data_IF_691847739422
#
_entry.id   IF_691847739422
#
_cell.length_a   1.000
_cell.length_b   1.000
_cell.length_c   1.000
_cell.angle_alpha   90.00
_cell.angle_beta   90.00
_cell.angle_gamma   90.00
#
_symmetry.space_group_name_H-M   'P 1'
#
loop_
_entity.id
_entity.type
_entity.pdbx_description
1 polymer ?
#
# COMPACT_ATOMS: atom_id res chain seq x y z
N UNK A 1 -1.64 20.08 -8.24
CA UNK A 1 -0.89 20.70 -7.25
C UNK A 1 -0.91 20.22 -5.71
N UNK A 2 0.31 19.67 -5.67
CA UNK A 2 -0.09 19.17 -4.04
C UNK A 2 0.12 20.42 -3.06
N UNK A 3 -0.36 21.13 -2.41
CA UNK A 3 -0.89 21.80 -1.50
C UNK A 3 -0.88 21.31 0.40
N UNK A 4 0.28 21.63 0.72
CA UNK A 4 0.71 20.96 2.20
C UNK A 4 -0.29 21.11 2.96
N UNK A 5 -0.84 20.10 3.85
CA UNK A 5 -2.04 20.68 5.06
C UNK A 5 -1.97 21.68 5.87
N UNK A 6 -0.23 21.50 6.26
CA UNK A 6 -0.20 22.94 6.50
C UNK A 6 -0.74 24.48 6.22
N UNK A 7 -0.62 24.43 4.58
CA UNK A 7 -0.82 25.96 3.81
C UNK A 7 -2.64 25.72 4.31
N UNK A 8 -3.38 24.51 3.96
CA UNK A 8 -4.95 24.77 3.68
C UNK A 8 -5.38 24.90 5.57
N UNK A 9 -4.90 24.71 6.23
CA UNK A 9 -5.05 24.45 7.88
C UNK A 9 -4.46 26.49 8.05
N UNK A 10 -3.68 27.13 7.69
CA UNK A 10 -3.20 28.44 7.81
C UNK A 10 -3.80 29.22 6.84
N UNK A 11 -4.71 28.82 5.67
CA UNK A 11 -5.75 29.34 5.00
C UNK A 11 -7.46 29.42 5.92
N UNK A 12 -7.45 28.63 6.27
CA UNK A 12 -8.27 28.66 7.57
C UNK A 12 -8.32 29.30 8.34
N UNK A 13 -7.24 29.46 8.99
CA UNK A 13 -6.76 30.24 10.13
C UNK A 13 -6.32 31.86 9.92
N UNK A 14 -6.84 32.37 8.89
CA UNK A 14 -6.33 33.66 7.72
C UNK A 14 -7.49 33.77 7.34
N UNK A 15 -8.61 33.06 7.41
CA UNK A 15 -10.09 32.74 6.62
C UNK A 15 -9.81 33.35 5.36
N UNK A 16 -8.84 33.06 4.46
CA UNK A 16 -8.64 32.91 2.88
C UNK A 16 -9.36 31.86 2.39
N UNK A 17 -9.72 30.38 3.23
CA UNK A 17 -10.47 29.34 3.03
C UNK A 17 -11.64 29.18 4.09
N UNK A 18 -12.75 28.80 3.96
CA UNK A 18 -13.61 28.36 4.55
C UNK A 18 -13.72 26.99 5.42
N UNK A 19 -13.73 26.49 5.96
CA UNK A 19 -14.08 25.16 6.91
C UNK A 19 -14.44 23.84 5.95
N UNK A 20 -15.83 24.36 5.32
CA UNK A 20 -16.17 23.71 4.61
C UNK A 20 -15.53 23.21 2.85
N UNK A 21 -14.66 24.42 2.46
CA UNK A 21 -13.15 24.44 0.96
C UNK A 21 -12.59 23.94 1.77
N UNK A 22 -11.72 23.86 2.80
CA UNK A 22 -10.81 23.14 3.67
C UNK A 22 -11.17 21.65 3.60
N UNK A 23 -12.09 21.29 4.15
CA UNK A 23 -12.22 19.38 4.30
C UNK A 23 -12.66 19.31 2.88
N UNK A 24 -13.46 19.92 2.09
CA UNK A 24 -13.46 19.49 0.52
C UNK A 24 -11.68 19.46 0.08
N UNK A 25 -10.84 20.02 0.20
CA UNK A 25 -9.30 19.68 -0.81
C UNK A 25 -9.12 18.78 0.42
N UNK A 26 -9.04 18.59 1.62
CA UNK A 26 -8.35 17.61 2.49
C UNK A 26 -9.37 16.36 1.72
N UNK A 27 -10.31 16.19 1.65
CA UNK A 27 -11.00 14.86 0.88
C UNK A 27 -10.16 14.66 -0.53
N UNK A 28 -9.92 15.77 -0.98
CA UNK A 28 -9.94 15.51 -2.93
C UNK A 28 -8.43 15.43 -2.93
N UNK A 29 -7.28 16.01 -2.14
CA UNK A 29 -5.89 15.73 -2.13
C UNK A 29 -5.53 14.33 -1.78
N UNK A 30 -6.09 13.40 -1.03
CA UNK A 30 -5.43 12.58 -1.02
C UNK A 30 -4.90 11.03 -2.12
N UNK A 31 -5.24 11.68 -3.55
CA UNK A 31 -5.36 10.59 -4.35
C UNK A 31 -4.73 11.19 -5.56
N UNK A 32 -3.66 10.41 -5.32
CA UNK A 32 -2.76 10.43 -7.18
C UNK A 32 -3.06 9.47 -8.31
N UNK A 33 -3.76 10.19 -9.65
CA UNK A 33 -4.56 9.07 -10.24
C UNK A 33 -3.17 8.92 -11.55
N UNK A 34 -3.22 7.75 -11.56
CA UNK A 34 -1.98 7.63 -12.23
C UNK A 34 -2.60 7.03 -13.70
N UNK A 35 -3.77 7.32 -14.11
CA UNK A 35 -4.28 7.24 -15.41
C UNK A 35 -4.81 5.54 -15.22
N UNK A 36 -4.57 4.30 -14.66
CA UNK A 36 -4.93 3.37 -13.97
C UNK A 36 -5.29 3.05 -12.92
N UNK A 37 -4.33 3.76 -12.11
CA UNK A 37 -5.56 3.79 -10.43
C UNK A 37 -5.72 5.06 -9.96
N UNK A 38 -6.06 5.32 -8.90
CA UNK A 38 -6.53 6.23 -7.97
C UNK A 38 -5.69 6.05 -6.45
N UNK A 39 -4.58 5.92 -6.25
CA UNK A 39 -3.33 6.11 -5.52
C UNK A 39 -3.96 6.52 -4.05
N UNK A 40 -4.32 6.18 -2.59
CA UNK A 40 -4.90 6.88 -2.03
C UNK A 40 -3.63 6.93 -0.87
N UNK A 41 -2.93 8.44 -1.12
CA UNK A 41 -2.25 8.81 0.30
C UNK A 41 -2.26 8.82 1.42
N UNK A 42 -3.71 8.81 2.10
CA UNK A 42 -4.39 9.08 3.06
C UNK A 42 -4.10 7.96 3.43
N UNK A 43 -4.49 6.73 3.06
CA UNK A 43 -4.94 5.60 3.73
C UNK A 43 -3.67 5.11 4.83
N UNK A 44 -2.67 5.18 5.38
CA UNK A 44 -1.85 5.30 6.23
C UNK A 44 -2.26 5.91 7.19
N UNK A 45 -2.15 7.43 6.93
CA UNK A 45 -2.48 8.05 8.20
C UNK A 45 -3.83 8.39 8.94
N UNK A 46 -4.86 7.51 8.01
CA UNK A 46 -6.23 6.66 8.67
C UNK A 46 -5.95 5.26 9.32
N UNK A 47 -5.14 4.46 8.70
CA UNK A 47 -4.52 3.25 9.11
C UNK A 47 -3.47 2.63 9.87
N UNK A 48 -2.62 3.60 9.46
CA UNK A 48 -0.74 3.05 10.12
C UNK A 48 -0.82 1.63 9.58
N UNK A 49 -1.19 1.44 8.85
CA UNK A 49 -0.36 0.21 8.50
C UNK A 49 -0.24 0.14 7.00
N UNK A 50 0.43 -0.94 6.21
CA UNK A 50 1.65 -0.93 5.14
C UNK A 50 0.51 -1.05 4.01
N UNK A 51 0.65 -0.05 3.22
CA UNK A 51 0.47 -0.20 1.81
C UNK A 51 0.23 -1.61 1.06
N UNK A 52 -1.14 -1.56 0.55
CA UNK A 52 -1.83 -2.83 -0.34
C UNK A 52 -1.92 -3.27 -1.70
N UNK A 53 -0.86 -3.23 -2.39
CA UNK A 53 -1.78 -3.42 -4.13
C UNK A 53 -1.78 -4.70 -4.02
N UNK A 54 -3.44 -5.12 -5.06
CA UNK A 54 -4.30 -6.01 -5.30
C UNK A 54 -3.49 -5.96 -6.60
N UNK A 55 -2.33 -7.55 -6.69
CA UNK A 55 -1.72 -7.61 -8.06
C UNK A 55 -2.79 -8.22 -9.27
N UNK A 56 -3.66 -9.07 -8.93
CA UNK A 56 -4.35 -10.10 -9.34
C UNK A 56 -5.58 -9.07 -10.80
N UNK A 57 -5.00 -9.23 -12.08
CA UNK A 57 -5.61 -9.21 -13.26
C UNK A 57 -4.84 -7.40 -13.13
N UNK A 58 -3.54 -6.91 -12.64
CA UNK A 58 -2.92 -6.27 -13.52
C UNK A 58 -1.32 -6.48 -14.11
N UNK A 59 -0.95 -5.59 -15.32
CA UNK A 59 0.48 -5.84 -15.52
C UNK A 59 1.15 -5.53 -14.66
N UNK A 60 2.43 -6.27 -15.05
CA UNK A 60 4.08 -5.79 -13.97
C UNK A 60 4.10 -4.28 -13.93
N UNK A 61 3.69 -3.70 -15.42
CA UNK A 61 4.34 -2.24 -15.49
C UNK A 61 3.08 -1.32 -14.76
N UNK A 62 1.92 -1.91 -14.38
CA UNK A 62 0.86 -0.99 -13.60
C UNK A 62 1.13 -1.42 -11.94
N UNK A 63 1.84 -2.44 -11.53
CA UNK A 63 1.97 -2.87 -9.97
C UNK A 63 3.31 -2.20 -10.05
N UNK A 64 4.36 -1.97 -10.64
CA UNK A 64 5.96 -1.06 -11.06
C UNK A 64 5.07 0.80 -10.39
N UNK A 65 4.25 0.80 -11.55
CA UNK A 65 3.82 2.55 -11.36
C UNK A 65 3.30 2.79 -10.01
N UNK A 66 2.76 2.00 -9.60
CA UNK A 66 1.76 2.12 -8.36
C UNK A 66 2.23 1.83 -7.04
N UNK A 67 3.51 1.02 -7.27
CA UNK A 67 4.64 1.32 -6.43
C UNK A 67 5.66 2.09 -6.27
N UNK A 68 6.02 2.72 -7.08
CA UNK A 68 6.74 3.83 -7.24
C UNK A 68 6.09 5.29 -7.06
N UNK A 69 5.03 5.37 -7.03
CA UNK A 69 3.62 6.67 -6.72
C UNK A 69 3.65 6.42 -5.11
N UNK A 70 3.43 5.24 -4.81
CA UNK A 70 3.71 5.20 -3.27
C UNK A 70 5.05 5.39 -2.34
N UNK A 71 6.00 5.03 -3.06
CA UNK A 71 7.72 5.10 -2.48
C UNK A 71 7.58 6.67 -2.96
N UNK A 72 7.76 7.33 -3.70
CA UNK A 72 7.53 8.98 -3.96
C UNK A 72 7.02 9.61 -2.47
N UNK A 73 5.70 8.93 -2.21
CA UNK A 73 5.23 9.50 -1.02
C UNK A 73 5.44 8.71 0.32
N UNK A 74 6.95 8.36 0.61
CA UNK A 74 7.60 7.39 2.22
C UNK A 74 6.57 6.24 2.56
N UNK A 75 6.17 6.07 1.74
CA UNK A 75 6.04 4.45 1.85
C UNK A 75 6.70 3.25 1.30
N UNK A 76 7.73 2.90 2.46
CA UNK A 76 8.43 2.14 1.85
C UNK A 76 8.64 0.66 2.17
N UNK A 77 7.36 0.16 2.80
CA UNK A 77 6.74 -1.01 2.95
C UNK A 77 5.51 -1.15 2.14
N UNK A 78 5.54 -2.01 1.15
CA UNK A 78 4.28 -2.11 -0.30
C UNK A 78 4.52 -3.65 -0.16
N UNK A 79 3.05 -4.13 0.05
CA UNK A 79 2.15 -5.64 0.24
C UNK A 79 2.07 -5.59 -1.25
N UNK A 80 2.20 -6.90 -2.18
CA UNK A 80 1.56 -7.29 -3.14
C UNK A 80 1.30 -8.02 -3.23
N UNK A 81 -0.57 -8.51 -3.41
CA UNK A 81 -1.14 -9.51 -2.99
C UNK A 81 -1.58 -10.07 -4.25
N UNK A 82 -1.69 -11.36 -4.04
CA UNK A 82 -1.95 -12.70 -5.33
C UNK A 82 -1.07 -12.52 -6.51
N UNK A 83 -0.28 -12.22 -6.51
CA UNK A 83 1.17 -11.76 -7.21
C UNK A 83 1.47 -13.03 -8.00
N UNK A 84 1.29 -13.81 -8.95
CA UNK A 84 1.46 -14.57 -9.77
C UNK A 84 3.35 -14.85 -9.91
N UNK A 85 3.73 -16.19 -10.36
CA UNK A 85 5.14 -16.27 -10.76
C UNK A 85 5.76 -15.58 -11.35
N UNK A 86 5.20 -15.36 -12.87
CA UNK A 86 5.98 -14.62 -14.00
C UNK A 86 5.41 -12.95 -13.28
N UNK A 87 4.58 -12.28 -12.90
CA UNK A 87 4.46 -10.87 -12.89
C UNK A 87 5.44 -11.08 -11.79
N UNK A 88 5.81 -11.95 -10.61
CA UNK A 88 7.09 -11.75 -9.92
C UNK A 88 8.39 -11.66 -10.34
N UNK A 89 8.66 -12.52 -11.82
CA UNK A 89 9.76 -12.52 -11.82
C UNK A 89 10.04 -10.96 -12.60
N UNK A 90 9.05 -10.46 -13.44
CA UNK A 90 9.71 -9.37 -14.01
C UNK A 90 9.68 -8.29 -12.97
N UNK A 91 8.81 -8.07 -11.57
CA UNK A 91 8.68 -6.67 -10.83
C UNK A 91 10.65 -7.10 -10.54
N UNK A 92 11.06 -8.39 -10.15
CA UNK A 92 12.06 -8.72 -9.45
C UNK A 92 13.56 -7.74 -10.33
N UNK A 93 13.13 -7.87 -11.67
CA UNK A 93 14.23 -7.04 -12.95
C UNK A 93 14.40 -5.68 -12.57
N UNK A 94 13.12 -4.82 -11.84
CA UNK A 94 12.88 -3.56 -12.01
C UNK A 94 12.97 -2.92 -10.36
N UNK A 95 12.58 -3.46 -9.71
CA UNK A 95 12.42 -3.40 -7.97
C UNK A 95 13.19 -4.27 -7.20
N UNK A 96 13.56 -3.93 -6.19
CA UNK A 96 13.95 -4.67 -5.25
C UNK A 96 12.82 -5.70 -4.52
N UNK A 97 12.30 -6.63 -4.99
CA UNK A 97 11.15 -7.58 -4.48
C UNK A 97 11.55 -8.75 -3.65
N UNK A 98 10.67 -9.09 -2.46
CA UNK A 98 10.66 -10.25 -1.92
C UNK A 98 9.45 -10.85 -2.26
N UNK A 99 9.51 -12.31 -3.03
CA UNK A 99 8.78 -13.06 -3.75
C UNK A 99 8.30 -13.93 -2.71
N UNK A 100 7.35 -14.33 -1.87
CA UNK A 100 6.50 -15.29 -1.26
C UNK A 100 5.25 -16.90 -2.04
N UNK A 101 6.13 -17.22 -3.24
CA UNK A 101 5.40 -18.24 -3.84
C UNK A 101 4.46 -18.75 -3.24
N UNK A 102 4.48 -19.02 -1.78
CA UNK A 102 3.54 -19.80 -0.89
C UNK A 102 2.54 -19.21 -0.76
N UNK A 103 2.55 -17.96 -0.26
CA UNK A 103 1.58 -17.29 -0.24
C UNK A 103 1.12 -16.38 -1.46
N UNK A 104 1.57 -15.83 -2.62
CA UNK A 104 1.61 -15.57 -3.69
C UNK A 104 2.27 -13.44 -3.11
N UNK A 105 2.57 -13.66 -2.16
CA UNK A 105 2.96 -11.94 -1.81
C UNK A 105 4.24 -11.85 -2.52
N UNK A 106 4.36 -10.43 -2.80
CA UNK A 106 5.44 -9.77 -2.89
C UNK A 106 5.54 -8.65 -1.93
N UNK A 107 6.66 -8.21 -1.59
CA UNK A 107 7.17 -7.36 -0.36
C UNK A 107 8.37 -6.30 -1.33
N UNK A 108 8.26 -4.84 -1.06
CA UNK A 108 8.87 -4.08 -1.30
C UNK A 108 9.17 -3.59 -0.08
N UNK A 109 10.67 -3.18 0.25
CA UNK A 109 11.01 -3.07 1.57
C UNK A 109 11.04 -3.94 2.70
N UNK A 110 10.90 -3.85 3.89
CA UNK A 110 11.25 -4.06 5.11
C UNK A 110 10.39 -4.39 5.71
N UNK A 111 9.82 -5.60 6.17
CA UNK A 111 8.27 -5.85 7.28
C UNK A 111 8.71 -4.92 8.69
N UNK A 112 7.66 -4.68 8.85
CA UNK A 112 7.89 -4.18 10.28
C UNK A 112 8.06 -5.18 11.51
N UNK A 113 8.72 -4.62 12.57
CA UNK A 113 8.61 -5.65 13.52
C UNK A 113 7.58 -6.23 14.00
N UNK A 114 7.17 -7.22 14.22
CA UNK A 114 6.02 -7.95 14.94
C UNK A 114 5.96 -6.95 16.67
N UNK A 115 5.16 -6.55 17.09
CA UNK A 115 4.78 -5.57 17.95
C UNK A 115 3.44 -5.83 19.26
N UNK A 116 2.90 -6.97 18.92
CA UNK A 116 1.52 -8.12 19.71
C UNK A 116 2.32 -8.91 21.19
N UNK A 117 1.28 -8.54 21.46
CA UNK A 117 1.87 -9.51 23.39
C UNK A 117 1.31 -10.84 22.92
N UNK A 118 2.09 -11.79 22.74
CA UNK A 118 2.22 -13.30 22.71
C UNK A 118 2.53 -13.48 21.45
N UNK A 119 2.37 -15.44 21.09
CA UNK A 119 2.73 -16.13 20.00
C UNK A 119 1.22 -16.21 19.63
N UNK A 120 1.16 -16.04 17.90
CA UNK A 120 0.31 -16.44 16.93
C UNK A 120 -0.11 -17.95 16.49
N UNK A 121 -0.96 -18.46 16.73
CA UNK A 121 -0.46 -20.21 15.80
C UNK A 121 -1.24 -20.08 14.72
N UNK A 122 -0.89 -20.33 13.08
CA UNK A 122 -1.40 -20.33 12.19
C UNK A 122 -2.12 -21.62 12.09
N UNK A 123 -3.18 -22.30 11.54
CA UNK A 123 -3.07 -23.77 11.34
C UNK A 123 -4.05 -24.00 10.32
N UNK A 124 -3.86 -24.42 9.09
CA UNK A 124 -4.72 -24.60 7.75
C UNK A 124 -5.21 -26.74 7.92
N UNK A 125 -6.15 -26.67 7.81
CA UNK A 125 -6.64 -28.42 7.48
C UNK A 125 -6.32 -28.94 6.05
N UNK A 126 -6.73 -27.64 4.97
CA UNK A 126 -6.71 -28.22 3.47
C UNK A 126 -5.12 -27.63 2.96
N UNK A 127 -4.56 -28.46 2.00
CA UNK A 127 -3.78 -27.60 0.97
C UNK A 127 -4.29 -26.58 -0.07
N UNK A 128 -5.56 -26.46 0.22
CA UNK A 128 -6.12 -25.33 -0.68
C UNK A 128 -5.86 -24.39 0.23
N UNK A 129 -5.98 -24.45 1.65
CA UNK A 129 -5.90 -22.78 2.37
C UNK A 129 -4.66 -22.46 2.98
N UNK A 130 -3.62 -23.16 2.28
CA UNK A 130 -1.83 -23.05 2.98
C UNK A 130 -1.65 -21.77 2.09
N UNK A 131 -2.15 -21.51 0.63
CA UNK A 131 -1.60 -19.98 0.35
C UNK A 131 -2.19 -18.82 1.08
N UNK A 132 -3.27 -18.89 1.78
CA UNK A 132 -4.06 -18.23 2.63
C UNK A 132 -3.70 -18.14 3.99
N UNK A 133 -3.14 -19.06 4.01
CA UNK A 133 -2.51 -19.30 5.47
C UNK A 133 -0.83 -18.47 5.57
N UNK A 134 0.02 -18.75 4.33
CA UNK A 134 0.86 -17.92 4.31
C UNK A 134 1.36 -16.65 4.13
N UNK A 135 -0.02 -15.77 3.82
CA UNK A 135 -0.18 -14.85 3.49
C UNK A 135 -0.66 -14.05 4.82
N UNK A 136 -0.97 -14.72 5.52
CA UNK A 136 -1.86 -14.53 7.06
C UNK A 136 -0.57 -14.20 8.35
N UNK A 137 0.53 -15.09 8.22
CA UNK A 137 1.72 -15.42 8.77
C UNK A 137 2.09 -14.35 8.13
N UNK A 138 2.86 -13.76 7.10
CA UNK A 138 3.09 -12.54 6.76
C UNK A 138 2.98 -11.39 7.12
N UNK A 139 1.35 -11.55 7.75
CA UNK A 139 0.98 -10.22 7.85
C UNK A 139 0.06 -9.74 8.80
N UNK A 140 0.50 -10.69 9.98
CA UNK A 140 0.38 -10.98 11.17
C UNK A 140 1.27 -9.87 12.27
#
# INVERSE_FOLDING_TARGET
MNTSIKQILEGVKDGRLSVEEAALKLKLAPFEDIGYAKVDMHRALRQGVAEVIYGAGKTPEQIIGIADTLRKNNRNTILITRLDKDQAAELEQTCALTYHAGARIGIIGDLPRPDGIGKILEATAGTSDIPVAEEAALTA
#
